data_IF_473122128013
#
_entry.id   IF_473122128013
#
_cell.length_a   1.000
_cell.length_b   1.000
_cell.length_c   1.000
_cell.angle_alpha   90.00
_cell.angle_beta   90.00
_cell.angle_gamma   90.00
#
_symmetry.space_group_name_H-M   'P 1'
#
loop_
_entity.id
_entity.type
_entity.pdbx_description
1 polymer ?
#
# COMPACT_ATOMS: atom_id res chain seq x y z
N UNK A 1 95.13 99.74 16.92
CA UNK A 1 93.93 99.61 15.51
C UNK A 1 93.37 98.09 14.91
N UNK A 2 94.76 97.01 14.93
CA UNK A 2 93.79 96.06 13.86
C UNK A 2 93.36 95.04 14.90
N UNK A 3 92.93 95.02 16.26
CA UNK A 3 92.29 94.06 17.58
C UNK A 3 90.80 94.52 17.07
N UNK A 4 90.58 96.17 16.77
CA UNK A 4 89.13 96.69 16.66
C UNK A 4 88.46 96.50 15.37
N UNK A 5 89.37 96.57 14.54
CA UNK A 5 89.08 95.78 12.76
C UNK A 5 88.44 94.22 13.11
N UNK A 6 89.26 93.83 13.48
CA UNK A 6 88.95 92.08 13.66
C UNK A 6 87.84 91.98 14.44
N UNK A 7 87.41 92.99 15.64
CA UNK A 7 86.32 92.61 16.25
C UNK A 7 85.11 93.43 15.48
N UNK A 8 85.06 94.44 14.86
CA UNK A 8 84.39 94.54 14.13
C UNK A 8 83.67 94.20 12.63
N UNK A 9 85.08 93.46 12.08
CA UNK A 9 84.50 92.43 11.09
C UNK A 9 83.52 91.20 11.61
N UNK A 10 83.92 90.48 12.60
CA UNK A 10 83.01 89.59 13.38
C UNK A 10 81.89 89.92 13.80
N UNK A 11 81.60 91.33 14.16
CA UNK A 11 80.20 91.56 14.25
C UNK A 11 79.41 91.94 13.32
N UNK A 12 80.04 92.24 12.21
CA UNK A 12 79.34 92.30 11.12
C UNK A 12 79.09 90.90 10.37
N UNK A 13 79.76 89.81 10.20
CA UNK A 13 79.64 88.64 10.39
C UNK A 13 78.73 88.56 10.44
N UNK A 14 78.02 88.07 12.15
CA UNK A 14 77.26 87.60 13.15
C UNK A 14 75.97 88.75 12.61
N UNK A 15 75.70 89.46 12.39
CA UNK A 15 74.87 90.46 12.19
C UNK A 15 74.09 89.82 10.53
N UNK A 16 74.98 89.95 9.85
CA UNK A 16 75.06 88.91 8.39
C UNK A 16 74.24 87.59 8.64
N UNK A 17 74.50 86.90 9.65
CA UNK A 17 74.17 85.54 9.96
C UNK A 17 72.94 85.64 10.50
N UNK A 18 72.79 86.87 11.58
CA UNK A 18 71.42 87.00 11.80
C UNK A 18 70.34 87.13 10.90
N UNK A 19 70.66 88.39 9.99
CA UNK A 19 69.50 88.43 9.04
C UNK A 19 69.19 87.23 7.61
N UNK A 20 70.64 86.57 7.61
CA UNK A 20 70.27 85.37 6.97
C UNK A 20 69.15 84.24 7.32
N UNK A 21 69.35 84.38 9.02
CA UNK A 21 68.79 83.33 9.69
C UNK A 21 67.10 83.87 9.66
N UNK A 22 66.79 84.81 10.02
CA UNK A 22 65.57 85.67 9.78
C UNK A 22 65.07 85.62 8.80
N UNK A 23 65.58 85.88 7.53
CA UNK A 23 64.74 85.26 6.64
C UNK A 23 64.64 84.50 6.02
N UNK A 24 65.44 83.23 5.79
CA UNK A 24 65.37 81.66 5.90
C UNK A 24 64.35 81.39 6.81
N UNK A 25 64.27 81.74 8.34
CA UNK A 25 63.04 81.44 9.20
C UNK A 25 61.61 81.99 8.50
N UNK A 26 61.10 83.27 8.55
CA UNK A 26 60.33 83.80 7.85
C UNK A 26 59.91 83.28 6.15
N UNK A 27 60.83 82.89 5.82
CA UNK A 27 60.47 81.79 4.24
C UNK A 27 60.05 80.45 4.42
N UNK A 28 60.48 79.73 5.64
CA UNK A 28 60.45 78.31 6.09
C UNK A 28 58.80 78.62 6.26
N UNK A 29 58.82 79.75 7.43
CA UNK A 29 57.22 79.71 7.95
C UNK A 29 56.12 80.36 7.22
N UNK A 30 56.78 80.72 6.14
CA UNK A 30 55.41 81.00 5.02
C UNK A 30 55.37 79.87 4.07
N UNK A 31 56.66 79.07 4.10
CA UNK A 31 56.03 78.00 3.53
C UNK A 31 55.51 76.81 3.86
N UNK A 32 55.59 77.02 5.59
CA UNK A 32 54.88 75.89 5.97
C UNK A 32 53.55 75.74 6.29
N UNK A 33 53.10 76.99 6.29
CA UNK A 33 51.44 77.83 6.46
C UNK A 33 50.75 77.98 5.29
N UNK A 34 51.69 78.04 3.84
CA UNK A 34 50.89 77.79 2.55
C UNK A 34 51.00 76.15 2.71
N UNK A 35 51.65 75.06 2.75
CA UNK A 35 51.42 73.77 2.79
C UNK A 35 50.37 73.20 3.69
N UNK A 36 50.15 73.74 4.81
CA UNK A 36 49.41 73.38 5.87
C UNK A 36 47.95 73.94 5.59
N UNK A 37 47.57 75.09 4.33
CA UNK A 37 46.50 75.23 3.82
C UNK A 37 46.35 74.34 2.65
N UNK A 38 47.23 74.17 1.86
CA UNK A 38 47.11 73.84 0.64
C UNK A 38 46.15 72.09 1.10
N UNK A 39 46.92 71.40 1.83
CA UNK A 39 46.81 70.26 2.75
C UNK A 39 45.35 70.09 3.47
N UNK A 40 45.05 71.44 4.31
CA UNK A 40 43.45 71.32 4.61
C UNK A 40 42.48 71.66 3.83
N UNK A 41 42.66 71.97 2.48
CA UNK A 41 41.86 72.49 1.33
C UNK A 41 41.62 70.79 0.74
N UNK A 42 42.53 70.08 0.73
CA UNK A 42 43.05 68.84 -0.08
C UNK A 42 41.78 68.14 0.48
N UNK A 43 42.02 68.04 1.76
CA UNK A 43 41.36 66.70 3.29
C UNK A 43 40.11 67.49 3.12
N UNK A 44 40.04 68.85 2.59
CA UNK A 44 38.33 68.92 2.94
C UNK A 44 37.55 68.54 1.31
N UNK A 45 38.22 68.84 0.60
CA UNK A 45 37.86 67.93 -1.08
C UNK A 45 37.42 66.82 -0.94
N UNK A 46 38.68 65.88 -0.39
CA UNK A 46 38.29 64.41 -0.25
C UNK A 46 37.31 64.03 0.32
N UNK A 47 37.30 64.74 1.80
CA UNK A 47 36.23 64.56 2.64
C UNK A 47 34.52 64.63 2.39
N UNK A 48 34.63 65.75 1.45
CA UNK A 48 33.14 66.17 0.75
C UNK A 48 32.64 65.09 -0.41
N UNK A 49 33.69 64.77 -0.90
CA UNK A 49 33.90 63.95 -2.56
C UNK A 49 33.45 62.44 -1.79
N UNK A 50 34.02 61.52 -0.81
CA UNK A 50 33.86 60.62 -0.06
C UNK A 50 32.20 60.73 0.52
N UNK A 51 32.29 62.02 1.09
CA UNK A 51 30.96 61.75 1.64
C UNK A 51 29.54 62.00 1.20
N UNK A 52 29.76 62.59 -0.42
CA UNK A 52 29.00 62.80 -1.37
C UNK A 52 28.98 60.57 -2.07
N UNK A 53 30.01 60.52 -2.45
CA UNK A 53 29.85 58.86 -2.65
C UNK A 53 29.08 57.71 -1.99
N UNK A 54 29.29 57.80 -0.47
CA UNK A 54 28.87 57.19 0.28
C UNK A 54 27.18 57.72 0.50
N UNK A 55 26.64 58.84 0.15
CA UNK A 55 25.48 59.07 0.17
C UNK A 55 24.78 58.89 -1.15
N UNK A 56 25.21 58.12 -2.17
CA UNK A 56 24.73 57.80 -2.99
C UNK A 56 24.97 56.28 -3.23
N UNK A 57 25.78 55.63 -2.23
CA UNK A 57 25.62 54.37 -1.82
C UNK A 57 25.14 53.93 -1.36
N UNK A 58 24.49 55.03 -0.16
CA UNK A 58 23.28 54.44 0.80
C UNK A 58 21.76 54.46 0.28
N UNK A 59 21.67 55.39 -0.83
CA UNK A 59 20.94 56.26 -1.75
C UNK A 59 20.34 54.76 -2.94
N UNK A 60 21.63 53.81 -3.20
CA UNK A 60 21.28 52.95 -4.17
C UNK A 60 21.18 51.54 -3.52
N UNK A 61 21.34 51.49 -2.29
CA UNK A 61 20.66 50.34 -1.66
C UNK A 61 19.58 50.53 -1.21
N UNK A 62 19.04 51.84 -0.26
CA UNK A 62 17.40 52.02 -0.13
C UNK A 62 16.59 51.59 -1.50
N UNK A 63 17.23 52.04 -2.56
CA UNK A 63 16.06 51.60 -3.97
C UNK A 63 16.16 50.37 -4.13
N UNK A 64 17.39 49.27 -3.85
CA UNK A 64 17.28 47.83 -4.24
C UNK A 64 16.59 47.33 -2.92
N UNK A 65 16.81 47.60 -1.76
CA UNK A 65 16.43 47.14 -0.83
C UNK A 65 14.75 46.71 -1.06
N UNK A 66 14.28 48.22 -1.40
CA UNK A 66 12.49 48.58 -1.87
C UNK A 66 12.55 47.61 -2.89
N UNK A 67 13.19 47.61 -3.85
CA UNK A 67 12.83 46.83 -5.11
C UNK A 67 12.37 45.61 -4.82
N UNK A 68 13.63 44.92 -4.45
CA UNK A 68 13.80 43.52 -3.34
C UNK A 68 12.56 42.96 -2.86
N UNK A 69 12.01 43.93 -1.75
CA UNK A 69 11.22 43.64 -0.78
C UNK A 69 9.82 43.85 -1.34
N UNK A 70 9.33 44.69 -2.46
CA UNK A 70 8.37 44.71 -3.28
C UNK A 70 8.30 43.63 -4.28
N UNK A 71 9.42 42.91 -5.17
CA UNK A 71 9.77 41.71 -5.54
C UNK A 71 8.98 40.29 -4.96
N UNK A 72 9.82 40.30 -3.65
CA UNK A 72 9.47 39.05 -2.82
C UNK A 72 8.05 39.41 -2.22
N UNK A 73 7.63 40.37 -2.14
CA UNK A 73 6.19 40.47 -1.71
C UNK A 73 5.15 40.12 -2.77
N UNK A 74 5.43 40.67 -4.25
CA UNK A 74 4.56 40.13 -5.04
C UNK A 74 4.79 38.85 -5.51
N UNK A 75 5.90 38.02 -5.21
CA UNK A 75 5.99 36.67 -5.69
C UNK A 75 5.79 35.93 -4.54
N UNK A 76 5.69 36.12 -3.03
CA UNK A 76 5.48 35.39 -2.69
C UNK A 76 3.51 35.11 -2.56
N UNK A 77 3.13 36.25 -2.58
CA UNK A 77 1.54 36.82 -2.81
C UNK A 77 1.05 36.01 -4.36
N UNK A 78 1.53 35.74 -5.32
CA UNK A 78 1.92 34.62 -6.28
C UNK A 78 1.85 33.53 -6.24
N UNK A 79 2.84 33.24 -5.39
CA UNK A 79 2.97 31.43 -4.92
C UNK A 79 1.68 31.07 -4.13
N UNK A 80 1.17 31.84 -3.02
CA UNK A 80 0.05 31.63 -2.38
C UNK A 80 -0.99 31.52 -2.98
N UNK A 81 -1.62 32.31 -4.24
CA UNK A 81 -2.10 32.65 -4.60
C UNK A 81 -2.75 31.01 -5.61
N UNK A 82 -1.40 30.46 -6.43
CA UNK A 82 -1.50 29.57 -7.38
C UNK A 82 -1.60 28.48 -6.15
N UNK A 83 -0.94 28.08 -5.01
CA UNK A 83 -1.11 27.34 -4.09
C UNK A 83 -2.28 27.07 -3.75
N UNK A 84 -2.59 28.26 -3.46
CA UNK A 84 -4.54 27.90 -3.03
C UNK A 84 -5.57 27.63 -4.31
N UNK A 85 -5.19 28.06 -5.62
CA UNK A 85 -6.10 27.37 -6.74
C UNK A 85 -5.79 25.99 -7.18
N UNK A 86 -4.38 25.53 -6.53
CA UNK A 86 -4.16 24.34 -6.73
C UNK A 86 -4.99 23.19 -6.09
N UNK A 87 -5.23 23.67 -4.43
CA UNK A 87 -5.41 22.99 -3.28
C UNK A 87 -7.35 22.98 -3.58
N UNK A 88 -7.56 24.15 -4.13
CA UNK A 88 -9.09 24.14 -4.90
C UNK A 88 -9.83 23.09 -5.67
N UNK A 89 -8.53 22.71 -6.55
CA UNK A 89 -8.56 21.71 -7.71
C UNK A 89 -8.57 20.40 -7.14
N UNK A 90 -7.41 20.05 -6.25
CA UNK A 90 -7.38 18.88 -6.02
C UNK A 90 -8.31 18.53 -4.45
N UNK A 91 -9.12 19.75 -4.20
CA UNK A 91 -10.28 18.90 -3.44
C UNK A 91 -11.41 19.56 -4.42
N UNK A 92 -11.64 19.83 -5.30
CA UNK A 92 -12.56 19.75 -6.16
C UNK A 92 -12.62 18.21 -7.12
N UNK A 93 -11.83 17.96 -7.53
CA UNK A 93 -11.76 16.58 -8.01
C UNK A 93 -11.87 15.22 -6.85
N UNK A 94 -11.35 15.86 -5.31
CA UNK A 94 -11.56 14.49 -4.81
C UNK A 94 -12.88 14.38 -3.91
N UNK A 95 -13.77 15.71 -4.13
CA UNK A 95 -15.07 15.44 -3.96
C UNK A 95 -16.09 14.60 -4.93
N UNK A 96 -15.47 15.26 -6.48
CA UNK A 96 -16.41 13.96 -7.75
C UNK A 96 -15.89 13.05 -7.58
N UNK A 97 -14.95 12.78 -7.22
CA UNK A 97 -14.58 10.91 -7.14
C UNK A 97 -15.20 10.54 -6.02
N UNK A 98 -15.03 11.03 -4.78
CA UNK A 98 -16.15 10.57 -3.66
C UNK A 98 -17.30 10.54 -4.02
N UNK A 99 -18.25 11.35 -4.79
CA UNK A 99 -19.46 11.41 -5.21
C UNK A 99 -19.55 10.54 -6.49
N UNK A 100 -19.03 10.02 -7.45
CA UNK A 100 -18.93 8.94 -8.47
C UNK A 100 -18.75 7.94 -7.59
N UNK A 101 -17.98 7.06 -6.73
CA UNK A 101 -18.21 6.10 -5.80
C UNK A 101 -19.28 6.01 -5.28
N UNK A 102 -20.15 6.91 -4.47
CA UNK A 102 -21.13 7.07 -4.07
C UNK A 102 -22.40 6.17 -4.88
N UNK A 103 -22.22 6.79 -6.08
CA UNK A 103 -23.22 6.64 -6.89
C UNK A 103 -23.10 5.09 -7.67
N UNK A 104 -21.70 5.28 -7.85
CA UNK A 104 -21.42 3.56 -8.57
C UNK A 104 -21.65 2.63 -7.25
N UNK A 105 -21.92 2.53 -6.13
CA UNK A 105 -21.59 1.69 -5.21
C UNK A 105 -22.95 1.53 -4.92
N UNK A 106 -23.90 2.62 -5.09
CA UNK A 106 -25.96 2.59 -5.15
C UNK A 106 -26.13 1.41 -6.05
N UNK A 107 -25.62 2.22 -7.56
CA UNK A 107 -26.05 1.42 -8.34
C UNK A 107 -25.88 -0.29 -8.47
N UNK A 108 -24.43 -0.04 -8.33
CA UNK A 108 -24.35 -2.21 -7.81
C UNK A 108 -24.85 -2.41 -7.14
N UNK A 109 -25.27 -1.73 -6.03
CA UNK A 109 -25.82 -2.89 -4.86
C UNK A 109 -27.25 -2.49 -5.45
N UNK A 110 -28.45 -1.97 -5.93
CA UNK A 110 -29.22 -2.12 -6.20
C UNK A 110 -29.36 -3.33 -7.50
N UNK A 111 -28.51 -2.95 -8.61
CA UNK A 111 -28.58 -4.49 -9.63
C UNK A 111 -28.04 -5.87 -8.69
N UNK A 112 -26.97 -5.71 -7.98
CA UNK A 112 -27.25 -6.77 -7.15
C UNK A 112 -28.24 -7.62 -6.21
N UNK A 113 -29.37 -6.43 -5.69
CA UNK A 113 -30.36 -6.86 -4.86
C UNK A 113 -31.61 -6.92 -6.20
N UNK A 114 -31.75 -6.91 -6.88
CA UNK A 114 -32.45 -6.88 -8.67
C UNK A 114 -32.05 -8.63 -8.50
N UNK A 115 -30.87 -8.95 -8.87
CA UNK A 115 -30.31 -9.82 -9.27
C UNK A 115 -30.53 -11.39 -8.46
N UNK A 116 -30.25 -10.80 -7.18
CA UNK A 116 -30.76 -11.79 -6.09
C UNK A 116 -31.99 -12.07 -6.09
N UNK A 117 -33.03 -10.91 -6.00
CA UNK A 117 -34.68 -11.18 -6.02
C UNK A 117 -35.29 -12.05 -7.10
N UNK A 118 -34.73 -11.52 -8.69
CA UNK A 118 -34.97 -12.84 -9.84
C UNK A 118 -34.43 -14.22 -9.60
N UNK A 119 -33.02 -14.36 -8.97
CA UNK A 119 -32.88 -16.01 -9.03
C UNK A 119 -33.75 -16.39 -7.81
N UNK A 120 -33.43 -15.99 -6.47
CA UNK A 120 -35.04 -16.18 -5.99
C UNK A 120 -35.92 -16.60 -6.77
N UNK A 121 -36.80 -15.88 -7.03
CA UNK A 121 -38.23 -16.40 -8.03
C UNK A 121 -38.03 -17.27 -8.88
N UNK A 122 -36.46 -17.07 -9.66
CA UNK A 122 -36.89 -18.77 -10.70
C UNK A 122 -36.39 -19.67 -10.00
N UNK A 123 -35.40 -20.32 -8.98
CA UNK A 123 -35.20 -20.87 -8.15
C UNK A 123 -36.86 -21.20 -7.20
N UNK A 124 -37.51 -20.59 -7.38
CA UNK A 124 -38.84 -20.66 -6.16
C UNK A 124 -39.66 -21.51 -7.64
N UNK A 125 -39.76 -20.83 -8.66
CA UNK A 125 -40.91 -21.49 -9.47
C UNK A 125 -39.91 -22.90 -10.13
N UNK A 126 -38.91 -22.83 -9.99
CA UNK A 126 -38.07 -24.39 -10.93
C UNK A 126 -38.36 -25.39 -9.77
N UNK A 127 -38.53 -24.85 -8.77
CA UNK A 127 -39.04 -26.05 -7.52
C UNK A 127 -40.39 -26.11 -7.30
N UNK A 128 -41.36 -25.41 -7.62
CA UNK A 128 -42.65 -25.85 -7.55
C UNK A 128 -42.87 -26.62 -9.13
N UNK A 129 -41.85 -26.38 -9.85
CA UNK A 129 -42.21 -27.10 -11.27
C UNK A 129 -41.98 -28.77 -11.00
N UNK A 130 -40.42 -28.73 -10.34
CA UNK A 130 -40.12 -29.85 -9.94
C UNK A 130 -40.56 -30.77 -8.60
N UNK A 131 -41.66 -30.19 -8.40
CA UNK A 131 -42.41 -31.14 -7.45
C UNK A 131 -43.49 -31.14 -8.20
N UNK A 132 -43.88 -30.68 -9.52
CA UNK A 132 -45.52 -30.86 -9.64
C UNK A 132 -45.08 -31.83 -10.67
N UNK A 133 -43.58 -32.24 -11.15
CA UNK A 133 -43.85 -33.33 -12.05
C UNK A 133 -43.53 -34.20 -11.36
N UNK A 134 -42.53 -34.63 -9.95
CA UNK A 134 -42.50 -35.63 -9.35
C UNK A 134 -44.14 -36.52 -8.95
N UNK A 135 -45.10 -35.15 -8.47
CA UNK A 135 -46.08 -35.49 -8.62
C UNK A 135 -47.23 -36.23 -9.32
N UNK A 136 -46.92 -35.49 -10.65
CA UNK A 136 -47.40 -36.58 -11.71
C UNK A 136 -46.74 -38.10 -12.39
N UNK A 137 -45.50 -37.91 -12.07
CA UNK A 137 -44.70 -38.97 -11.87
C UNK A 137 -45.17 -39.96 -11.09
N UNK A 138 -45.03 -39.85 -9.92
CA UNK A 138 -46.07 -40.50 -8.90
C UNK A 138 -47.23 -40.70 -8.66
N UNK A 139 -47.56 -40.11 -9.74
CA UNK A 139 -49.52 -40.68 -10.17
C UNK A 139 -49.52 -41.91 -11.17
N UNK A 140 -48.23 -41.61 -12.07
CA UNK A 140 -48.57 -42.49 -13.15
C UNK A 140 -47.86 -44.12 -12.68
N UNK A 141 -47.08 -44.22 -11.79
CA UNK A 141 -46.33 -45.60 -10.86
C UNK A 141 -47.36 -45.81 -10.54
N UNK A 142 -48.31 -45.13 -9.41
CA UNK A 142 -49.27 -45.79 -8.83
C UNK A 142 -50.25 -46.44 -9.91
N UNK A 143 -50.73 -45.52 -10.95
CA UNK A 143 -51.69 -46.12 -11.93
C UNK A 143 -51.42 -47.29 -12.50
N UNK A 144 -50.03 -47.28 -12.45
CA UNK A 144 -49.24 -48.81 -13.19
C UNK A 144 -49.32 -50.07 -12.41
N UNK A 145 -49.05 -49.64 -11.05
CA UNK A 145 -48.70 -50.26 -10.07
C UNK A 145 -50.07 -50.93 -9.70
N UNK A 146 -51.27 -50.31 -9.89
CA UNK A 146 -52.69 -50.78 -9.96
C UNK A 146 -53.18 -52.18 -11.01
N UNK A 147 -52.76 -51.79 -12.79
CA UNK A 147 -52.79 -52.18 -13.66
C UNK A 147 -52.05 -53.49 -13.30
N UNK A 148 -50.62 -53.30 -12.71
CA UNK A 148 -49.97 -54.79 -12.79
C UNK A 148 -50.31 -55.30 -11.90
N UNK A 149 -51.18 -54.74 -10.72
CA UNK A 149 -51.69 -55.61 -9.15
C UNK A 149 -52.86 -56.77 -10.04
N UNK A 150 -54.13 -55.55 -11.11
CA UNK A 150 -55.14 -56.43 -11.89
C UNK A 150 -54.88 -57.26 -12.48
N UNK A 151 -53.47 -57.23 -13.35
CA UNK A 151 -53.43 -58.03 -14.60
C UNK A 151 -52.52 -59.19 -13.41
N UNK A 152 -51.85 -58.96 -12.28
CA UNK A 152 -51.99 -60.59 -11.72
C UNK A 152 -52.83 -60.98 -11.23
N UNK A 153 -53.29 -60.50 -10.62
CA UNK A 153 -54.98 -60.79 -10.24
C UNK A 153 -55.83 -62.05 -11.22
N UNK A 154 -55.88 -61.41 -12.06
CA UNK A 154 -56.33 -62.17 -13.10
C UNK A 154 -55.84 -63.65 -13.52
N UNK A 155 -54.28 -63.39 -13.68
CA UNK A 155 -53.05 -63.96 -13.71
C UNK A 155 -53.35 -65.13 -12.34
N UNK A 156 -53.40 -64.76 -11.59
CA UNK A 156 -53.51 -66.03 -10.52
C UNK A 156 -55.13 -66.61 -10.32
N UNK A 157 -55.72 -66.09 -11.01
CA UNK A 157 -57.11 -66.97 -10.98
C UNK A 157 -56.85 -67.37 -12.07
N UNK A 158 -56.52 -67.45 -13.34
CA UNK A 158 -56.54 -68.17 -14.29
C UNK A 158 -55.49 -69.20 -13.82
N UNK A 159 -54.52 -69.16 -13.17
CA UNK A 159 -53.67 -70.02 -12.63
C UNK A 159 -54.01 -70.88 -11.74
N UNK A 160 -55.02 -70.33 -10.91
CA UNK A 160 -55.80 -71.51 -9.45
C UNK A 160 -56.92 -72.18 -10.38
N UNK A 161 -57.10 -72.16 -11.66
CA UNK A 161 -57.92 -72.86 -12.49
C UNK A 161 -56.89 -73.77 -13.28
N UNK A 162 -56.07 -73.49 -13.29
CA UNK A 162 -54.47 -74.39 -14.18
C UNK A 162 -53.43 -75.63 -12.82
N UNK A 163 -53.74 -75.09 -11.16
CA UNK A 163 -53.03 -75.59 -10.37
C UNK A 163 -53.81 -76.56 -9.99
N UNK A 164 -54.56 -77.30 -9.81
CA UNK A 164 -53.95 -78.64 -9.85
C UNK A 164 -53.24 -79.41 -10.23
N UNK A 165 -52.24 -78.60 -10.91
CA UNK A 165 -50.88 -79.34 -11.19
C UNK A 165 -49.01 -78.31 -10.78
N UNK A 166 -48.12 -78.96 -10.03
CA UNK A 166 -47.22 -79.11 -9.73
C UNK A 166 -46.64 -77.57 -9.43
N UNK A 167 -45.22 -77.48 -8.33
CA UNK A 167 -44.30 -77.29 -8.15
C UNK A 167 -43.44 -75.74 -8.02
N UNK A 168 -42.57 -75.85 -6.80
CA UNK A 168 -42.04 -74.32 -6.77
C UNK A 168 -40.58 -74.41 -7.56
N UNK A 169 -40.08 -72.76 -7.65
CA UNK A 169 -38.90 -72.79 -7.46
C UNK A 169 -37.92 -71.95 -6.65
N UNK A 170 -36.31 -72.92 -6.77
CA UNK A 170 -35.37 -72.30 -5.76
C UNK A 170 -35.44 -70.67 -6.01
N UNK A 171 -34.14 -70.55 -4.42
CA UNK A 171 -33.51 -68.85 -4.50
C UNK A 171 -32.05 -69.35 -4.18
N UNK A 172 -31.46 -67.86 -5.09
CA UNK A 172 -30.03 -67.69 -5.10
C UNK A 172 -29.87 -67.33 -3.62
N UNK A 173 -28.89 -67.59 -3.19
CA UNK A 173 -27.86 -66.41 -1.70
C UNK A 173 -27.32 -65.63 -2.60
N UNK A 174 -26.49 -64.25 -1.73
CA UNK A 174 -25.96 -63.19 -1.65
C UNK A 174 -24.74 -63.60 -0.67
N UNK A 175 -23.22 -63.39 -1.16
CA UNK A 175 -22.53 -63.38 -0.46
C UNK A 175 -21.58 -61.98 -0.50
N UNK A 176 -21.46 -61.62 1.05
CA UNK A 176 -20.63 -60.59 1.45
C UNK A 176 -19.48 -60.81 1.85
N UNK A 177 -18.28 -60.22 1.43
CA UNK A 177 -17.31 -60.47 2.17
C UNK A 177 -16.01 -59.05 2.70
N UNK A 178 -16.19 -59.11 4.28
CA UNK A 178 -15.42 -58.20 4.64
C UNK A 178 -14.03 -58.38 4.88
N UNK A 179 -13.00 -57.82 4.34
CA UNK A 179 -11.59 -57.95 5.31
C UNK A 179 -10.73 -56.74 5.12
N UNK A 180 -10.21 -56.94 6.18
CA UNK A 180 -9.29 -55.81 6.85
C UNK A 180 -7.76 -55.48 6.20
N UNK A 181 -6.82 -54.40 6.32
CA UNK A 181 -6.22 -53.85 5.85
C UNK A 181 -5.09 -52.58 6.32
N UNK A 182 -4.67 -53.31 7.40
CA UNK A 182 -3.58 -52.28 8.45
C UNK A 182 -2.12 -51.71 7.31
N UNK A 183 -2.09 -52.36 6.52
CA UNK A 183 -0.95 -51.98 5.58
C UNK A 183 -1.27 -50.60 4.44
N UNK A 184 -2.46 -50.55 4.17
CA UNK A 184 -2.73 -49.22 3.69
C UNK A 184 -2.28 -47.84 4.48
N UNK A 185 -2.23 -47.93 5.76
CA UNK A 185 -2.05 -46.99 6.28
C UNK A 185 -0.91 -46.43 6.15
N UNK A 186 0.42 -47.65 6.41
CA UNK A 186 1.83 -47.07 6.68
C UNK A 186 1.95 -46.48 4.83
N UNK A 187 1.93 -47.00 4.17
CA UNK A 187 1.87 -46.55 2.51
C UNK A 187 1.22 -44.80 2.47
N UNK A 188 -0.06 -44.57 2.45
CA UNK A 188 -0.36 -43.47 2.67
C UNK A 188 0.52 -42.83 3.55
N UNK A 189 0.77 -42.75 4.69
CA UNK A 189 1.45 -41.88 5.47
C UNK A 189 3.15 -41.40 4.55
N UNK A 190 3.74 -42.41 3.90
CA UNK A 190 4.88 -42.80 3.30
C UNK A 190 4.60 -41.92 2.27
N UNK A 191 3.44 -41.52 0.97
CA UNK A 191 3.36 -41.05 0.47
C UNK A 191 3.17 -39.59 0.64
N UNK A 192 2.05 -39.39 1.97
CA UNK A 192 1.64 -37.86 2.08
C UNK A 192 3.60 -37.23 2.26
N UNK A 193 4.18 -37.79 3.18
CA UNK A 193 5.41 -37.65 3.38
C UNK A 193 6.06 -36.96 2.47
N UNK A 194 6.01 -37.14 1.30
CA UNK A 194 6.73 -37.16 -0.04
C UNK A 194 6.49 -35.93 -0.41
N UNK A 195 5.14 -35.30 -0.19
CA UNK A 195 4.65 -34.02 -0.70
C UNK A 195 4.31 -32.74 0.21
N UNK A 196 4.95 -32.36 0.84
CA UNK A 196 5.11 -31.46 2.02
C UNK A 196 4.27 -30.18 1.51
N UNK A 197 4.02 -29.85 -0.01
CA UNK A 197 3.53 -28.82 -0.83
C UNK A 197 1.70 -29.61 -0.56
N UNK A 198 1.71 -30.57 0.06
CA UNK A 198 0.33 -31.29 0.11
C UNK A 198 -0.26 -31.83 -1.31
N UNK A 199 -0.71 -33.17 -0.87
CA UNK A 199 -0.92 -33.97 -2.29
C UNK A 199 -2.92 -34.34 -1.98
N UNK A 200 -3.65 -34.30 -3.09
CA UNK A 200 -4.37 -35.14 -3.12
C UNK A 200 -4.68 -36.67 -2.95
N UNK A 201 -6.18 -36.81 -2.67
CA UNK A 201 -6.81 -38.48 -2.12
C UNK A 201 -6.12 -39.03 -3.97
N UNK A 202 -6.77 -38.56 -4.83
CA UNK A 202 -6.26 -38.90 -6.09
C UNK A 202 -4.71 -39.18 -6.52
N UNK A 203 -3.88 -38.20 -6.01
CA UNK A 203 -2.40 -38.07 -6.49
C UNK A 203 -1.71 -39.34 -5.03
N UNK A 204 -2.21 -39.53 -4.19
CA UNK A 204 -2.13 -40.77 -3.16
C UNK A 204 -2.61 -42.04 -3.85
N UNK A 205 -3.89 -41.93 -4.39
CA UNK A 205 -4.32 -43.15 -4.94
C UNK A 205 -3.49 -43.81 -5.97
N UNK A 206 -2.87 -42.68 -7.27
CA UNK A 206 -2.24 -42.71 -7.73
C UNK A 206 -1.02 -43.13 -7.65
N UNK A 207 0.18 -43.31 -6.64
CA UNK A 207 1.22 -43.43 -6.25
C UNK A 207 1.39 -44.44 -5.80
N UNK A 208 0.07 -45.42 -5.45
CA UNK A 208 -0.12 -46.61 -4.77
C UNK A 208 -1.17 -47.39 -5.57
N UNK A 209 -1.28 -46.96 -6.25
CA UNK A 209 -1.91 -47.84 -7.39
C UNK A 209 -3.68 -48.47 -6.82
N UNK A 210 -4.45 -47.94 -5.72
CA UNK A 210 -4.43 -48.15 -5.40
C UNK A 210 -6.69 -47.23 -5.41
N UNK A 211 -7.82 -47.80 -5.44
CA UNK A 211 -8.86 -47.00 -5.65
C UNK A 211 -8.59 -45.68 -4.70
N UNK A 212 -9.15 -44.34 -4.78
CA UNK A 212 -9.43 -43.37 -3.75
C UNK A 212 -10.85 -43.91 -2.99
N UNK A 213 -11.84 -44.77 -3.47
CA UNK A 213 -12.77 -45.14 -2.45
C UNK A 213 -12.05 -45.84 -0.69
N UNK A 214 -11.26 -46.31 -1.64
CA UNK A 214 -10.61 -47.33 -0.46
C UNK A 214 -9.76 -46.72 0.77
N UNK A 215 -9.16 -46.18 0.07
CA UNK A 215 -8.00 -44.83 0.94
C UNK A 215 -8.98 -44.07 1.54
N UNK A 216 -10.17 -43.79 1.21
CA UNK A 216 -11.14 -42.69 2.13
C UNK A 216 -11.33 -43.08 3.58
N UNK A 217 -11.42 -44.43 4.02
CA UNK A 217 -11.59 -44.82 5.20
C UNK A 217 -10.07 -45.13 5.97
N UNK A 218 -8.83 -45.24 4.94
CA UNK A 218 -7.56 -44.87 5.98
C UNK A 218 -7.28 -44.02 6.20
N UNK A 219 -7.61 -43.04 4.78
CA UNK A 219 -7.16 -40.80 5.65
C UNK A 219 -8.02 -40.64 6.68
N UNK A 220 -9.32 -40.89 6.72
CA UNK A 220 -10.04 -40.84 8.03
C UNK A 220 -9.93 -41.16 8.94
N UNK A 221 -8.69 -42.40 9.26
CA UNK A 221 -8.05 -42.86 10.35
C UNK A 221 -6.76 -42.10 10.79
N UNK A 222 -6.04 -41.75 9.66
CA UNK A 222 -4.61 -41.39 9.95
C UNK A 222 -5.54 -39.60 10.48
N UNK A 223 -5.84 -38.93 9.99
CA UNK A 223 -6.17 -37.94 10.27
C UNK A 223 -6.81 -37.55 11.41
N UNK A 224 -7.57 -39.07 12.28
CA UNK A 224 -8.06 -38.80 13.59
C UNK A 224 -6.43 -39.39 14.71
N UNK A 225 -5.73 -39.76 14.22
CA UNK A 225 -4.71 -39.91 14.52
C UNK A 225 -3.55 -38.86 14.98
N UNK A 226 -4.11 -37.67 13.87
CA UNK A 226 -2.85 -36.67 13.90
C UNK A 226 -1.89 -36.87 13.27
N UNK A 227 -1.63 -37.48 12.10
CA UNK A 227 -0.50 -38.00 11.97
C UNK A 227 -0.53 -37.17 10.32
N UNK A 228 -1.69 -36.79 9.77
CA UNK A 228 -1.76 -35.89 8.93
C UNK A 228 -2.68 -34.72 9.08
N UNK A 229 -2.58 -33.89 8.18
CA UNK A 229 -3.54 -32.67 8.48
C UNK A 229 -4.15 -32.13 7.22
N UNK A 230 -5.70 -31.85 6.91
CA UNK A 230 -6.52 -31.63 6.01
C UNK A 230 -6.94 -30.31 6.27
N UNK A 231 -6.31 -29.40 4.88
CA UNK A 231 -6.73 -28.30 4.50
C UNK A 231 -7.46 -28.44 2.70
N UNK A 232 -9.12 -28.25 3.10
CA UNK A 232 -9.49 -28.23 1.77
C UNK A 232 -9.97 -29.33 1.26
N UNK A 233 -8.68 -29.65 0.21
CA UNK A 233 -8.97 -31.19 -1.15
C UNK A 233 -7.59 -31.65 -0.49
N UNK A 234 -6.79 -31.13 0.15
CA UNK A 234 -5.03 -31.88 0.06
C UNK A 234 -5.18 -31.97 1.50
N UNK A 235 -3.89 -32.99 1.79
CA UNK A 235 -3.47 -33.37 2.97
C UNK A 235 -1.78 -33.02 2.66
N UNK A 236 -1.79 -33.17 4.30
CA UNK A 236 -0.07 -32.33 4.29
C UNK A 236 0.57 -33.81 5.91
N UNK A 237 1.88 -33.67 5.56
CA UNK A 237 2.10 -34.18 6.91
C UNK A 237 1.71 -33.59 8.04
N UNK A 238 1.99 -34.26 9.32
CA UNK A 238 1.28 -33.47 10.79
C UNK A 238 3.26 -33.18 10.87
N UNK A 239 3.01 -31.80 11.31
CA UNK A 239 4.38 -30.78 11.12
C UNK A 239 5.12 -31.87 12.06
N UNK A 240 6.40 -32.14 12.38
CA UNK A 240 7.03 -33.53 13.26
C UNK A 240 6.94 -32.90 14.47
N UNK A 241 6.80 -33.88 15.83
CA UNK A 241 6.51 -34.19 16.66
C UNK A 241 7.44 -33.12 17.19
N UNK A 242 6.64 -32.06 17.97
CA UNK A 242 7.62 -30.76 18.51
C UNK A 242 6.59 -29.80 19.14
N UNK A 243 5.71 -30.51 20.01
CA UNK A 243 5.47 -28.85 20.90
C UNK A 243 3.83 -28.76 20.48
N UNK A 244 3.43 -29.81 21.71
CA UNK A 244 2.09 -29.32 21.87
C UNK A 244 1.66 -28.03 23.27
N UNK A 245 0.92 -27.16 22.25
CA UNK A 245 0.32 -26.42 23.17
C UNK A 245 1.04 -24.73 23.13
N UNK A 246 0.22 -24.41 22.16
CA UNK A 246 -0.17 -22.65 22.25
C UNK A 246 -1.30 -22.06 21.70
N UNK A 247 -2.50 -22.39 22.74
CA UNK A 247 -3.80 -22.03 22.24
C UNK A 247 -3.61 -20.64 21.26
N UNK A 248 -4.73 -20.67 20.14
CA UNK A 248 -4.99 -19.64 19.50
C UNK A 248 -6.12 -19.31 20.27
N UNK A 249 -6.01 -18.19 20.60
CA UNK A 249 -7.02 -17.23 21.70
C UNK A 249 -7.66 -16.43 20.60
N UNK A 250 -8.93 -16.94 20.27
CA UNK A 250 -9.71 -15.94 19.62
C UNK A 250 -9.91 -14.60 20.49
N UNK A 251 -9.23 -13.50 20.01
CA UNK A 251 -9.97 -12.02 20.64
C UNK A 251 -10.86 -12.01 19.39
N UNK A 252 -11.70 -11.44 20.15
CA UNK A 252 -13.76 -10.86 18.96
C UNK A 252 -13.13 -9.39 18.93
N UNK A 253 -13.34 -8.98 17.80
CA UNK A 253 -13.04 -7.58 17.72
C UNK A 253 -13.96 -6.75 18.54
N UNK A 254 -13.80 -5.87 19.25
CA UNK A 254 -14.73 -4.93 20.10
C UNK A 254 -15.32 -4.20 19.31
N UNK A 255 -16.69 -3.91 19.79
CA UNK A 255 -17.82 -2.83 18.82
C UNK A 255 -17.22 -1.39 19.27
#
# INVERSE_FOLDING_TARGET
ARRKSEAAGILREARNILKGFEASRKENSARLRAELSEGATERQAEVKKTLGDVRKLIRGFRISRQSLSSGLRKDLSRSVASARAEVGKMLGNARSLVKGFRTSRREAGGQLMKDLAQSRADMESGVKQMLSDFDKARGNVRADLKEVRAAWQGLTSTRQEKKDKVGNPPKAEALAAKEEIPDLEIKVLAAVNKHPEGINLAGVAESLGVAPIVLGRTSKNLLGKGEVRKEGKLYFPADGKGEAGQGFHFRPPFR
#
